data_IF_764101226347
#
_entry.id   IF_764101226347
#
_cell.length_a   1.000
_cell.length_b   1.000
_cell.length_c   1.000
_cell.angle_alpha   90.00
_cell.angle_beta   90.00
_cell.angle_gamma   90.00
#
_symmetry.space_group_name_H-M   'P 1'
#
loop_
_entity.id
_entity.type
_entity.pdbx_description
1 polymer ?
#
# COMPACT_ATOMS: atom_id res chain seq x y z
N UNK A 1 37.64 51.04 14.92
CA UNK A 1 36.81 49.82 13.68
C UNK A 1 37.29 48.39 14.32
N UNK A 2 36.84 47.96 15.44
CA UNK A 2 37.00 46.50 15.96
C UNK A 2 35.21 45.79 16.04
N UNK A 3 34.02 46.62 16.13
CA UNK A 3 32.79 46.21 16.89
C UNK A 3 31.97 46.07 15.56
N UNK A 4 31.98 45.68 14.33
CA UNK A 4 31.39 44.89 13.20
C UNK A 4 31.21 43.04 12.98
N UNK A 5 33.06 42.87 12.91
CA UNK A 5 33.16 41.64 13.10
C UNK A 5 32.69 40.39 13.97
N UNK A 6 32.50 41.07 15.21
CA UNK A 6 31.75 39.93 16.23
C UNK A 6 30.11 39.82 16.24
N UNK A 7 29.78 40.52 15.34
CA UNK A 7 28.13 40.38 15.72
C UNK A 7 27.49 38.95 13.60
N UNK A 8 28.77 39.46 12.64
CA UNK A 8 28.60 38.57 11.60
C UNK A 8 28.85 36.72 12.01
N UNK A 9 29.36 36.66 13.39
CA UNK A 9 29.81 35.16 14.01
C UNK A 9 28.67 34.45 14.79
N UNK A 10 28.01 35.51 15.25
CA UNK A 10 26.85 34.99 16.15
C UNK A 10 25.64 34.12 14.90
N UNK A 11 25.74 35.53 14.29
CA UNK A 11 24.65 34.78 12.98
C UNK A 11 24.67 33.77 12.08
N UNK A 12 26.14 33.34 11.85
CA UNK A 12 26.73 32.14 11.46
C UNK A 12 26.55 30.69 11.95
N UNK A 13 26.89 31.28 13.29
CA UNK A 13 26.03 29.87 14.81
C UNK A 13 25.33 29.56 14.62
N UNK A 14 24.16 30.54 14.53
CA UNK A 14 22.66 29.93 14.48
C UNK A 14 21.75 29.21 13.66
N UNK A 15 22.68 28.77 12.03
CA UNK A 15 22.05 28.21 11.26
C UNK A 15 22.72 26.57 11.14
N UNK A 16 23.18 25.97 12.11
CA UNK A 16 23.31 24.67 11.92
C UNK A 16 22.07 23.95 12.14
N UNK A 17 21.20 23.97 11.20
CA UNK A 17 19.91 22.80 11.33
C UNK A 17 20.75 21.69 11.49
N UNK A 18 21.24 20.51 11.86
CA UNK A 18 21.53 19.47 11.61
C UNK A 18 20.07 18.52 10.79
N UNK A 19 20.41 18.13 9.93
CA UNK A 19 19.69 17.43 8.95
C UNK A 19 19.34 15.99 9.76
N UNK A 20 18.89 15.43 10.54
CA UNK A 20 18.71 14.73 10.56
C UNK A 20 17.92 13.60 9.71
N UNK A 21 18.61 12.40 9.36
CA UNK A 21 17.88 12.10 7.79
C UNK A 21 16.60 11.38 8.27
N UNK A 22 15.72 11.73 7.18
CA UNK A 22 14.58 11.46 7.38
C UNK A 22 13.84 10.26 7.41
N UNK A 23 12.72 9.34 8.54
CA UNK A 23 12.00 8.49 8.11
C UNK A 23 12.12 8.72 6.53
N UNK A 24 12.06 7.41 5.63
CA UNK A 24 11.67 7.56 4.47
C UNK A 24 11.42 5.59 3.76
N UNK A 25 10.41 5.72 2.93
CA UNK A 25 9.98 4.50 2.47
C UNK A 25 9.54 4.64 0.82
N UNK A 26 10.00 3.67 0.43
CA UNK A 26 9.27 3.47 -1.23
C UNK A 26 8.42 2.32 -1.60
N UNK A 27 7.12 2.32 -1.92
CA UNK A 27 6.23 1.22 -2.61
C UNK A 27 6.97 1.00 -3.97
N UNK A 28 7.90 0.11 -4.36
CA UNK A 28 8.48 -0.67 -5.90
C UNK A 28 7.94 -1.06 -6.32
N UNK A 29 7.19 -2.14 -6.22
CA UNK A 29 6.27 -2.96 -6.90
C UNK A 29 5.20 -3.95 -6.55
N UNK A 30 3.54 -3.72 -6.89
CA UNK A 30 2.63 -4.61 -6.10
C UNK A 30 2.23 -5.48 -7.23
N UNK A 31 1.92 -6.85 -6.90
CA UNK A 31 1.53 -7.68 -7.82
C UNK A 31 0.30 -8.50 -7.27
N UNK A 32 -1.07 -7.55 -7.52
CA UNK A 32 -2.08 -8.57 -6.98
C UNK A 32 -2.30 -10.15 -7.59
N UNK A 33 -2.79 -11.15 -6.87
CA UNK A 33 -2.60 -11.99 -7.95
C UNK A 33 -4.34 -12.60 -7.02
N UNK A 34 -4.85 -13.54 -7.93
CA UNK A 34 -6.05 -14.21 -7.83
C UNK A 34 -5.42 -15.52 -6.90
N UNK A 35 -6.11 -16.16 -6.24
CA UNK A 35 -6.40 -17.55 -5.41
C UNK A 35 -7.00 -17.92 -5.76
N UNK A 36 -6.70 -19.77 -5.69
CA UNK A 36 -7.37 -20.47 -6.12
C UNK A 36 -8.11 -21.41 -4.78
N UNK A 37 -8.71 -22.09 -4.79
CA UNK A 37 -9.20 -23.01 -3.80
C UNK A 37 -8.44 -23.50 -2.08
N UNK A 38 -7.42 -24.12 -2.89
CA UNK A 38 -5.91 -24.32 -2.70
C UNK A 38 -4.90 -23.56 -1.94
N UNK A 39 -5.24 -22.08 -2.33
CA UNK A 39 -4.35 -20.71 -2.06
C UNK A 39 -3.41 -20.43 -2.98
N UNK A 40 -3.41 -21.05 -3.95
CA UNK A 40 -2.53 -21.12 -5.44
C UNK A 40 -2.22 -20.13 -6.45
N UNK A 41 -1.93 -19.45 -6.37
CA UNK A 41 -1.53 -18.02 -7.56
C UNK A 41 -1.14 -18.60 -8.83
N UNK A 42 0.09 -19.59 -8.98
CA UNK A 42 0.48 -20.45 -10.26
C UNK A 42 0.30 -21.92 -9.82
N UNK A 43 0.46 -22.55 -10.83
CA UNK A 43 0.30 -23.86 -11.08
C UNK A 43 1.85 -24.30 -10.85
N UNK A 44 3.35 -23.62 -10.90
CA UNK A 44 4.35 -24.10 -11.43
C UNK A 44 5.24 -22.38 -10.66
N UNK A 45 6.42 -22.69 -10.54
CA UNK A 45 7.59 -21.64 -10.59
C UNK A 45 7.53 -20.61 -12.05
N UNK A 46 7.17 -21.25 -13.18
CA UNK A 46 7.28 -20.80 -14.56
C UNK A 46 6.46 -19.12 -14.53
N UNK A 47 6.99 -17.90 -14.53
CA UNK A 47 6.65 -16.72 -15.22
C UNK A 47 5.29 -16.92 -15.92
N UNK A 48 5.41 -17.44 -17.07
CA UNK A 48 4.61 -17.77 -18.58
C UNK A 48 3.37 -18.63 -17.62
N UNK A 49 3.55 -19.86 -16.68
CA UNK A 49 2.33 -20.30 -16.39
C UNK A 49 1.58 -20.11 -15.66
N UNK A 50 2.61 -19.12 -14.21
CA UNK A 50 1.93 -17.96 -13.42
C UNK A 50 0.64 -17.46 -14.41
N UNK A 51 0.99 -16.53 -15.27
CA UNK A 51 0.51 -15.46 -16.09
C UNK A 51 -0.78 -16.21 -17.09
N UNK A 52 -0.65 -17.13 -17.29
CA UNK A 52 -1.56 -18.31 -18.25
C UNK A 52 -3.07 -18.81 -16.86
N UNK A 53 -1.91 -18.79 -15.62
CA UNK A 53 -3.19 -19.28 -14.43
C UNK A 53 -4.31 -18.04 -14.44
N UNK A 54 -3.10 -16.80 -14.07
CA UNK A 54 -3.75 -15.67 -13.42
C UNK A 54 -5.45 -15.10 -14.55
N UNK A 55 -4.79 -15.60 -16.18
CA UNK A 55 -5.52 -15.82 -16.89
C UNK A 55 -6.88 -16.13 -16.76
N UNK A 56 -6.49 -17.49 -16.70
CA UNK A 56 -7.56 -18.49 -16.21
C UNK A 56 -8.55 -17.84 -15.27
N UNK A 57 -7.92 -17.65 -13.80
CA UNK A 57 -8.46 -16.92 -13.06
C UNK A 57 -9.75 -15.78 -13.03
N UNK A 58 -9.33 -14.95 -13.67
CA UNK A 58 -9.92 -13.90 -14.26
C UNK A 58 -11.21 -14.33 -15.48
N UNK A 59 -10.54 -15.49 -16.06
CA UNK A 59 -12.06 -15.74 -16.32
C UNK A 59 -13.18 -16.63 -16.17
N UNK A 60 -12.75 -17.15 -14.92
CA UNK A 60 -13.26 -18.19 -14.24
C UNK A 60 -13.72 -17.57 -12.88
N UNK A 61 -14.82 -16.59 -12.27
CA UNK A 61 -14.90 -16.38 -10.68
C UNK A 61 -14.90 -17.31 -9.97
N UNK A 62 -15.62 -18.18 -10.21
CA UNK A 62 -16.22 -19.41 -9.72
C UNK A 62 -14.87 -20.25 -8.82
N UNK A 63 -13.55 -20.15 -9.63
CA UNK A 63 -12.39 -20.95 -8.98
C UNK A 63 -11.88 -19.75 -8.44
N UNK A 64 -12.01 -18.77 -7.85
CA UNK A 64 -11.49 -17.79 -7.19
C UNK A 64 -11.30 -17.99 -5.68
N UNK A 65 -10.90 -18.26 -4.82
CA UNK A 65 -11.01 -17.93 -3.08
C UNK A 65 -10.45 -16.96 -2.53
N UNK A 66 -9.49 -16.07 -3.45
CA UNK A 66 -9.07 -15.17 -2.59
C UNK A 66 -8.07 -14.27 -3.70
N UNK A 67 -7.53 -13.48 -2.89
CA UNK A 67 -6.40 -12.22 -3.44
C UNK A 67 -5.10 -12.07 -2.77
N UNK A 68 -4.13 -12.38 -3.31
CA UNK A 68 -2.85 -11.80 -2.67
C UNK A 68 -2.29 -11.10 -3.46
N UNK A 69 -2.00 -10.02 -2.10
CA UNK A 69 -1.00 -8.71 -2.71
C UNK A 69 0.49 -9.14 -2.84
N UNK A 70 1.32 -9.71 -3.87
CA UNK A 70 2.57 -9.39 -3.23
C UNK A 70 3.49 -7.87 -3.34
N UNK A 71 4.07 -7.51 -2.55
CA UNK A 71 4.32 -5.93 -2.24
C UNK A 71 6.06 -5.81 -1.69
N UNK A 72 6.59 -5.11 -3.07
CA UNK A 72 8.06 -4.98 -2.89
C UNK A 72 7.95 -3.53 -2.62
N UNK A 73 8.79 -3.40 -1.45
CA UNK A 73 8.58 -2.43 -0.52
C UNK A 73 10.10 -1.89 -0.34
N UNK A 74 10.92 -0.68 0.01
CA UNK A 74 12.14 -0.06 0.73
C UNK A 74 12.01 0.82 1.75
N UNK A 75 12.44 0.95 2.84
CA UNK A 75 12.50 1.49 3.92
C UNK A 75 13.48 1.85 4.84
N UNK A 76 14.01 2.85 4.84
CA UNK A 76 15.27 3.51 6.04
C UNK A 76 14.29 4.59 7.35
N UNK A 77 15.43 4.30 7.94
CA UNK A 77 15.58 5.02 9.25
C UNK A 77 14.14 5.30 9.79
N UNK A 78 12.67 4.53 10.16
CA UNK A 78 11.65 4.09 10.59
C UNK A 78 12.00 2.97 11.86
N UNK A 79 10.80 3.37 12.68
CA UNK A 79 10.81 2.90 13.84
C UNK A 79 9.81 1.54 14.19
N UNK A 80 8.11 2.00 13.46
CA UNK A 80 7.03 0.73 13.28
C UNK A 80 6.21 0.74 12.34
N UNK A 81 7.33 0.34 11.19
CA UNK A 81 6.99 0.37 9.62
C UNK A 81 5.76 -1.05 9.78
N UNK A 82 4.80 -0.58 8.99
CA UNK A 82 3.83 -1.72 8.70
C UNK A 82 3.06 -1.13 6.89
N UNK A 83 2.57 -1.95 6.52
CA UNK A 83 1.86 -2.32 4.66
C UNK A 83 0.62 -2.55 5.35
N UNK A 84 -0.12 -1.62 4.40
CA UNK A 84 -1.80 -1.11 4.84
C UNK A 84 -2.07 -1.62 3.29
N UNK A 85 -3.00 -2.59 2.99
CA UNK A 85 -3.71 -2.71 1.97
C UNK A 85 -5.31 -2.85 2.14
N UNK A 86 -5.90 -1.21 1.58
CA UNK A 86 -7.36 -1.26 1.07
C UNK A 86 -7.60 -1.54 0.42
N UNK A 87 -9.09 -2.27 0.01
CA UNK A 87 -9.70 -3.04 -1.15
C UNK A 87 -11.11 -2.39 -1.03
N UNK A 88 -11.42 -2.13 -2.32
CA UNK A 88 -12.67 -1.82 -2.66
C UNK A 88 -13.51 -2.64 -4.14
N UNK A 89 -14.53 -3.37 -3.27
CA UNK A 89 -15.44 -4.48 -3.90
C UNK A 89 -16.84 -4.15 -4.38
N UNK A 90 -17.43 -4.93 -4.90
CA UNK A 90 -19.06 -4.81 -5.32
C UNK A 90 -19.26 -6.33 -4.59
N UNK A 91 -20.28 -6.45 -3.93
CA UNK A 91 -21.27 -7.79 -3.58
C UNK A 91 -22.55 -7.18 -4.01
N UNK A 92 -23.58 -8.08 -4.75
CA UNK A 92 -24.31 -7.83 -4.92
C UNK A 92 -25.17 -6.42 -5.14
N UNK A 93 -24.36 -5.63 -5.82
CA UNK A 93 -24.45 -4.17 -6.32
C UNK A 93 -24.26 -3.09 -5.04
N UNK A 94 -23.93 -3.71 -4.22
CA UNK A 94 -23.34 -2.86 -2.89
C UNK A 94 -21.62 -2.66 -2.70
N UNK A 95 -21.33 -1.38 -2.35
CA UNK A 95 -20.04 -1.59 -1.76
C UNK A 95 -19.61 -2.10 -1.05
N UNK A 96 -18.21 -2.87 -0.90
CA UNK A 96 -17.52 -3.21 0.10
C UNK A 96 -15.97 -2.54 0.58
N UNK A 97 -15.95 -2.48 1.81
CA UNK A 97 -14.82 -2.31 1.59
C UNK A 97 -13.89 -2.64 2.75
N UNK A 98 -12.73 -2.93 2.75
CA UNK A 98 -11.67 -4.13 3.39
C UNK A 98 -10.62 -3.44 3.58
N UNK A 99 -9.88 -3.59 4.96
CA UNK A 99 -8.49 -2.79 5.30
C UNK A 99 -7.45 -4.02 5.72
N UNK A 100 -6.38 -3.84 5.30
CA UNK A 100 -5.19 -5.21 5.74
C UNK A 100 -4.38 -4.56 6.45
N UNK A 101 -3.73 -5.09 7.39
CA UNK A 101 -2.62 -4.29 8.06
C UNK A 101 -1.86 -5.44 8.47
N UNK A 102 0.01 -5.26 7.56
CA UNK A 102 0.80 -5.94 7.77
C UNK A 102 2.41 -5.41 8.69
N UNK A 103 2.59 -5.87 9.79
CA UNK A 103 3.79 -5.44 10.24
C UNK A 103 4.86 -5.55 9.37
N UNK A 104 5.99 -4.90 8.81
CA UNK A 104 7.05 -5.36 8.13
C UNK A 104 8.39 -5.19 8.58
N UNK A 105 9.59 -6.01 8.18
CA UNK A 105 10.67 -6.13 8.50
C UNK A 105 11.39 -4.42 8.02
N UNK A 106 12.30 -3.88 8.26
CA UNK A 106 13.01 -3.02 8.03
C UNK A 106 14.08 -3.65 6.66
N UNK A 107 14.12 -2.69 5.42
CA UNK A 107 14.89 -3.22 4.40
C UNK A 107 16.40 -2.94 4.42
N UNK A 108 17.11 -3.94 3.72
CA UNK A 108 18.96 -3.14 3.21
C UNK A 108 18.13 -2.69 1.83
N UNK A 109 18.99 -2.09 1.08
CA UNK A 109 19.67 -1.71 -0.38
C UNK A 109 18.63 -2.20 -1.38
N UNK A 110 18.68 -3.66 -1.23
CA UNK A 110 18.29 -4.31 -2.25
C UNK A 110 16.54 -4.97 -2.62
N UNK A 111 15.76 -3.82 -1.37
CA UNK A 111 14.44 -3.88 -0.91
C UNK A 111 13.44 -5.35 -0.38
N UNK A 112 12.12 -5.89 -0.11
CA UNK A 112 11.93 -6.74 0.59
C UNK A 112 10.87 -7.00 0.11
N UNK A 113 10.01 -8.01 -0.13
CA UNK A 113 9.07 -8.88 -0.04
C UNK A 113 8.17 -9.12 1.12
N UNK A 114 6.77 -8.78 0.62
CA UNK A 114 5.62 -9.03 1.82
C UNK A 114 4.62 -9.60 0.93
N UNK A 115 3.82 -10.52 1.47
CA UNK A 115 2.18 -10.92 0.57
C UNK A 115 1.41 -10.40 1.86
N UNK A 116 0.37 -10.12 1.56
CA UNK A 116 -1.17 -9.74 2.37
C UNK A 116 -2.02 -10.27 1.40
N UNK A 117 -2.95 -11.21 2.23
CA UNK A 117 -3.72 -11.93 1.88
C UNK A 117 -4.94 -11.55 2.26
N UNK A 118 -5.97 -11.54 1.36
CA UNK A 118 -7.60 -12.30 2.08
C UNK A 118 -7.78 -13.75 1.22
N UNK A 119 -8.87 -14.22 1.75
CA UNK A 119 -9.20 -15.67 1.30
C UNK A 119 -10.38 -16.08 2.11
N UNK A 120 -11.20 -16.93 1.45
CA UNK A 120 -12.16 -17.64 1.97
C UNK A 120 -13.09 -17.05 2.30
N UNK A 121 -13.89 -16.97 3.32
CA UNK A 121 -14.74 -16.33 3.62
C UNK A 121 -14.76 -14.88 3.22
N UNK A 122 -13.89 -14.11 4.04
CA UNK A 122 -13.63 -12.76 3.88
C UNK A 122 -13.54 -12.44 2.58
N UNK A 123 -13.12 -13.42 1.69
CA UNK A 123 -13.07 -12.75 0.40
C UNK A 123 -14.02 -13.10 -0.71
N UNK A 124 -15.00 -14.27 0.21
CA UNK A 124 -16.61 -13.82 -0.54
C UNK A 124 -17.10 -12.86 -0.21
N UNK A 125 -17.10 -12.58 0.96
CA UNK A 125 -17.80 -11.47 1.46
C UNK A 125 -17.80 -9.70 1.39
N UNK A 126 -16.35 -9.99 0.28
CA UNK A 126 -16.10 -8.24 -0.17
C UNK A 126 -16.96 -8.64 -1.90
N UNK A 127 -17.26 -9.78 -2.28
CA UNK A 127 -17.71 -9.67 -4.04
C UNK A 127 -16.19 -9.76 -4.94
N UNK A 128 -16.52 -8.99 -5.98
CA UNK A 128 -15.75 -8.72 -6.76
C UNK A 128 -14.60 -7.11 -6.57
N UNK A 129 -13.64 -7.60 -6.64
CA UNK A 129 -12.83 -6.75 -6.07
C UNK A 129 -12.16 -5.72 -7.14
N UNK A 130 -12.42 -4.44 -7.49
CA UNK A 130 -12.53 -3.69 -8.44
C UNK A 130 -11.25 -2.80 -8.36
N UNK A 131 -11.16 -2.24 -6.99
CA UNK A 131 -9.55 -1.27 -6.84
C UNK A 131 -9.33 -1.85 -5.48
N UNK A 132 -8.00 -1.02 -5.58
CA UNK A 132 -6.85 -1.37 -4.52
C UNK A 132 -6.12 -0.42 -4.22
N UNK A 133 -5.61 0.08 -2.72
CA UNK A 133 -5.01 1.29 -2.43
C UNK A 133 -3.60 0.36 -1.56
N UNK A 134 -2.21 0.32 -1.80
CA UNK A 134 -1.24 0.00 -0.72
C UNK A 134 -0.83 1.31 -0.22
N UNK A 135 -0.63 1.14 0.97
CA UNK A 135 -0.21 2.53 1.54
C UNK A 135 1.41 2.14 2.36
N UNK A 136 2.29 2.76 2.62
CA UNK A 136 3.39 2.11 3.76
C UNK A 136 3.50 3.20 4.32
N UNK A 137 3.31 2.57 5.99
CA UNK A 137 3.56 4.01 7.00
C UNK A 137 4.54 3.55 7.98
N UNK A 138 4.91 4.54 8.83
CA UNK A 138 5.85 4.55 10.11
C UNK A 138 5.08 5.14 11.29
N UNK A 139 4.61 4.12 12.16
CA UNK A 139 3.74 4.93 12.99
C UNK A 139 2.35 5.30 12.35
N UNK A 140 2.06 7.02 12.85
CA UNK A 140 1.34 7.27 12.04
C UNK A 140 1.47 8.45 10.63
N UNK A 141 3.16 8.05 10.32
CA UNK A 141 3.05 8.60 9.28
C UNK A 141 3.27 7.94 7.78
N UNK A 142 2.83 8.61 6.89
CA UNK A 142 2.63 8.13 5.80
C UNK A 142 4.12 8.32 4.91
N UNK A 143 4.40 7.18 4.29
CA UNK A 143 5.70 6.96 3.90
C UNK A 143 5.91 6.92 2.20
N UNK A 144 4.56 6.42 1.64
CA UNK A 144 4.11 6.16 0.02
C UNK A 144 3.21 5.51 0.15
N UNK A 145 2.94 5.43 -1.14
CA UNK A 145 1.67 4.95 -1.97
C UNK A 145 1.29 4.80 -3.51
N UNK A 146 1.07 3.44 -3.38
CA UNK A 146 0.48 2.76 -4.93
C UNK A 146 -0.95 2.39 -4.32
N UNK A 147 -1.47 2.72 -5.52
CA UNK A 147 -3.30 2.15 -6.06
C UNK A 147 -3.01 1.93 -7.38
N UNK A 148 -4.52 1.24 -7.65
CA UNK A 148 -5.04 0.49 -9.03
C UNK A 148 -5.96 1.73 -9.91
N UNK A 149 -6.16 1.90 -10.91
CA UNK A 149 -6.32 2.61 -11.50
C UNK A 149 -7.60 3.21 -11.45
N UNK A 150 -8.37 2.28 -11.05
CA UNK A 150 -9.77 2.52 -10.72
C UNK A 150 -9.82 2.90 -9.11
N UNK A 151 -8.71 3.56 -8.34
CA UNK A 151 -8.91 4.02 -6.70
C UNK A 151 -9.52 5.58 -7.18
N UNK A 152 -10.41 5.74 -6.28
CA UNK A 152 -11.27 7.32 -6.54
C UNK A 152 -10.31 7.99 -6.01
N UNK A 153 -10.37 9.49 -6.42
CA UNK A 153 -9.38 10.61 -6.17
C UNK A 153 -9.85 10.43 -4.64
N UNK A 154 -9.09 10.83 -3.62
CA UNK A 154 -9.61 11.51 -1.92
C UNK A 154 -10.64 12.38 -1.67
N UNK A 155 -11.49 12.29 -1.83
CA UNK A 155 -12.80 13.25 -1.48
C UNK A 155 -12.21 14.02 -0.14
N UNK A 156 -12.60 15.16 -0.26
CA UNK A 156 -11.56 16.40 0.71
C UNK A 156 -13.22 16.17 1.80
N UNK A 157 -12.39 15.56 3.02
CA UNK A 157 -13.16 16.16 4.07
C UNK A 157 -14.30 16.50 4.68
N UNK A 158 -14.61 17.62 3.92
CA UNK A 158 -15.63 18.63 3.78
C UNK A 158 -17.08 18.24 2.98
N UNK A 159 -16.41 17.29 2.17
CA UNK A 159 -17.79 16.46 1.00
C UNK A 159 -18.23 15.28 1.85
N UNK A 160 -19.02 16.16 2.82
CA UNK A 160 -20.24 15.65 3.51
C UNK A 160 -21.01 15.49 2.59
N UNK A 161 -22.01 14.29 2.38
CA UNK A 161 -23.22 14.12 1.40
C UNK A 161 -24.00 15.46 1.41
N UNK A 162 -24.67 15.61 0.38
CA UNK A 162 -25.70 16.32 -0.17
C UNK A 162 -26.52 15.53 0.36
N UNK A 163 -27.33 15.74 1.50
CA UNK A 163 -28.24 15.68 2.27
C UNK A 163 -30.00 15.31 1.21
N UNK A 164 -30.22 13.92 1.25
CA UNK A 164 -31.47 13.59 0.19
C UNK A 164 -32.43 14.74 0.21
N UNK A 165 -32.81 15.52 -0.63
CA UNK A 165 -33.64 16.50 -0.23
C UNK A 165 -35.10 15.71 -0.30
N UNK A 166 -36.00 16.37 0.36
CA UNK A 166 -37.50 15.44 0.65
C UNK A 166 -38.40 15.21 -1.10
#
# INVERSE_FOLDING_TARGET
MKCRIRWLVYIVLLTSVFHLPAASGKLLKILPHYLDSKGRHSLSPSLYDRDAYQARLRERPEERSGMRFDIQYRLSKVTQPRVRVEIRAMKGGQPQTKVLETEVKKTTLLGRWVSVTVQGEEYKNLGEISAWRVTLWDGQQLLGERKSFLWPPEQPADAASPAAKP
#
